data_IF_096477699207
#
_entry.id   IF_096477699207
#
_cell.length_a   1.000
_cell.length_b   1.000
_cell.length_c   1.000
_cell.angle_alpha   90.00
_cell.angle_beta   90.00
_cell.angle_gamma   90.00
#
_symmetry.space_group_name_H-M   'P 1'
#
loop_
_entity.id
_entity.type
_entity.pdbx_description
1 polymer ?
#
# COMPACT_ATOMS: atom_id res chain seq x y z
N UNK A 1 -2.31 -0.15 12.99
CA UNK A 1 -0.62 1.02 12.67
C UNK A 1 -1.51 1.91 11.56
N UNK A 2 -1.27 3.48 11.09
CA UNK A 2 -1.03 3.45 9.85
C UNK A 2 -0.07 3.89 9.20
N UNK A 3 0.10 3.82 8.16
CA UNK A 3 0.85 3.69 7.07
C UNK A 3 0.62 4.38 5.93
N UNK A 4 1.80 5.44 5.49
CA UNK A 4 1.78 6.30 4.41
C UNK A 4 2.14 5.73 3.05
N UNK A 5 1.32 5.65 2.29
CA UNK A 5 1.82 4.65 0.95
C UNK A 5 1.82 5.61 -0.23
N UNK A 6 2.57 5.08 -1.43
CA UNK A 6 2.39 5.73 -2.75
C UNK A 6 1.59 5.12 -3.77
N UNK A 7 0.51 4.63 -3.97
CA UNK A 7 0.39 3.59 -5.34
C UNK A 7 0.86 4.73 -6.51
N UNK A 8 1.28 3.54 -7.14
CA UNK A 8 1.89 3.67 -8.83
C UNK A 8 1.19 2.41 -9.38
N UNK A 9 0.16 3.29 -10.14
CA UNK A 9 -0.98 2.14 -11.22
C UNK A 9 -0.27 1.99 -12.17
N UNK A 10 -1.05 1.13 -13.07
CA UNK A 10 -0.85 0.39 -14.12
C UNK A 10 1.47 0.18 -14.42
N UNK A 11 1.59 -0.51 -13.43
CA UNK A 11 2.90 -1.25 -12.96
C UNK A 11 3.09 -2.41 -13.74
N UNK A 12 4.25 -2.67 -14.33
CA UNK A 12 4.58 -4.13 -14.81
C UNK A 12 5.02 -4.84 -14.06
N UNK A 13 5.27 -4.37 -13.02
CA UNK A 13 5.96 -5.27 -12.04
C UNK A 13 5.46 -5.20 -10.87
N UNK A 14 4.53 -5.55 -10.43
CA UNK A 14 2.87 -5.55 -8.74
C UNK A 14 3.99 -5.02 -7.62
N UNK A 15 4.05 -4.91 -6.79
CA UNK A 15 4.49 -5.25 -5.49
C UNK A 15 4.71 -4.07 -4.52
N UNK A 16 5.11 -4.56 -3.48
CA UNK A 16 5.21 -3.45 -2.26
C UNK A 16 6.67 -3.51 -1.76
N UNK A 17 6.90 -2.50 -1.81
CA UNK A 17 8.56 -2.23 -1.65
C UNK A 17 9.15 -0.83 -1.91
N UNK A 18 10.14 -0.54 -1.13
CA UNK A 18 10.61 0.55 -1.27
C UNK A 18 10.06 2.47 -0.77
N UNK A 19 10.90 3.50 -0.73
CA UNK A 19 9.98 4.45 -0.52
C UNK A 19 10.10 5.69 -1.58
N UNK A 20 9.29 6.43 -1.47
CA UNK A 20 9.11 7.85 -1.99
C UNK A 20 8.76 8.74 -1.17
N UNK A 21 9.97 9.79 -0.69
CA UNK A 21 10.16 10.50 0.59
C UNK A 21 9.89 9.79 1.23
N UNK A 22 8.59 9.92 2.48
CA UNK A 22 8.18 8.43 3.36
C UNK A 22 7.96 7.38 3.44
N UNK A 23 6.89 7.56 1.95
CA UNK A 23 5.79 7.05 1.69
C UNK A 23 6.21 5.57 1.22
N UNK A 24 5.57 4.21 2.05
CA UNK A 24 6.24 2.91 1.47
C UNK A 24 5.78 3.20 0.03
N UNK A 25 6.26 2.80 -1.07
CA UNK A 25 5.93 2.42 -2.66
C UNK A 25 4.94 0.98 -2.68
N UNK A 26 3.71 0.92 -3.53
CA UNK A 26 2.74 0.09 -3.78
C UNK A 26 2.86 0.11 -4.85
N UNK A 27 3.14 -0.68 -6.01
CA UNK A 27 2.92 -1.11 -7.16
C UNK A 27 1.36 -1.84 -7.37
N UNK A 28 0.48 -1.13 -8.33
CA UNK A 28 0.13 -1.86 -8.96
C UNK A 28 -0.49 -2.34 -10.57
N UNK A 29 -0.82 -2.92 -10.68
CA UNK A 29 -0.90 -3.61 -12.47
C UNK A 29 -2.03 -2.98 -13.35
N UNK A 30 -3.23 -2.13 -12.04
CA UNK A 30 -4.51 -1.99 -12.62
C UNK A 30 -4.55 0.01 -12.37
N UNK A 31 -5.36 0.29 -13.22
CA UNK A 31 -5.76 1.61 -13.45
C UNK A 31 -5.79 2.56 -12.23
N UNK A 32 -6.01 3.86 -12.03
CA UNK A 32 -6.36 4.51 -11.00
C UNK A 32 -7.88 4.45 -11.15
N UNK A 33 -8.06 4.15 -11.81
CA UNK A 33 -10.10 4.46 -12.65
C UNK A 33 -10.77 3.71 -12.01
N UNK A 34 -11.90 4.07 -11.01
CA UNK A 34 -13.09 3.07 -10.69
C UNK A 34 -12.45 2.53 -9.46
N UNK A 35 -11.54 2.77 -8.55
CA UNK A 35 -11.11 2.53 -7.10
C UNK A 35 -10.39 1.20 -7.77
N UNK A 36 -10.03 0.68 -9.05
CA UNK A 36 -8.87 -0.15 -9.35
C UNK A 36 -7.76 -0.41 -8.49
N UNK A 37 -7.31 0.40 -8.68
CA UNK A 37 -5.79 0.76 -8.20
C UNK A 37 -5.77 0.31 -6.75
N UNK A 38 -6.49 1.22 -5.90
CA UNK A 38 -6.92 1.43 -4.39
C UNK A 38 -7.40 -0.31 -3.86
N UNK A 39 -7.87 -0.82 -4.31
CA UNK A 39 -8.71 -1.69 -4.27
C UNK A 39 -7.28 -3.03 -3.94
N UNK A 40 -6.60 -3.15 -5.22
CA UNK A 40 -5.38 -3.99 -5.36
C UNK A 40 -4.16 -3.61 -4.46
N UNK A 41 -3.93 -2.49 -4.14
CA UNK A 41 -3.12 -1.34 -3.03
C UNK A 41 -3.33 -2.30 -1.69
N UNK A 42 -4.54 -2.40 -1.47
CA UNK A 42 -4.73 -2.91 -0.28
C UNK A 42 -5.02 -3.82 -0.12
N UNK A 43 -4.85 -4.99 -1.09
CA UNK A 43 -4.62 -6.38 -1.00
C UNK A 43 -3.02 -6.74 -0.84
N UNK A 44 -2.43 -5.81 -1.35
CA UNK A 44 -1.01 -6.23 -1.52
C UNK A 44 -0.25 -5.80 0.30
N UNK A 45 -0.73 -4.62 0.27
CA UNK A 45 -0.64 -4.26 1.35
C UNK A 45 -0.74 -5.33 3.10
N UNK A 46 -1.85 -6.07 2.24
CA UNK A 46 -2.65 -7.26 3.72
C UNK A 46 -1.12 -8.00 3.11
N UNK A 47 -0.73 -8.55 2.03
CA UNK A 47 -0.10 -9.86 1.93
C UNK A 47 1.13 -9.06 2.74
N UNK A 48 1.43 -8.16 2.06
CA UNK A 48 3.10 -7.80 2.76
C UNK A 48 3.11 -7.48 4.21
N UNK A 49 1.90 -7.36 5.25
CA UNK A 49 2.17 -7.13 6.28
C UNK A 49 1.73 -9.12 7.08
N UNK A 50 1.28 -9.70 5.95
CA UNK A 50 0.92 -11.08 6.81
C UNK A 50 -0.77 -10.25 7.59
N UNK A 51 -1.31 -9.84 7.24
CA UNK A 51 -2.60 -9.52 7.91
C UNK A 51 -3.87 -9.99 6.59
N UNK A 52 -5.02 -10.25 7.37
CA UNK A 52 -6.32 -10.40 6.21
C UNK A 52 -6.32 -9.20 5.88
N UNK A 53 -6.92 -9.18 4.45
CA UNK A 53 -6.98 -8.21 3.21
C UNK A 53 -8.08 -7.74 4.27
N UNK A 54 -9.45 -7.84 4.76
CA UNK A 54 -10.80 -7.34 5.17
C UNK A 54 -10.36 -6.76 6.42
N UNK A 55 -8.72 -6.40 6.99
CA UNK A 55 -8.56 -5.89 8.02
C UNK A 55 -7.80 -4.62 7.37
N UNK A 56 -7.55 -4.31 6.55
CA UNK A 56 -6.71 -3.36 5.92
C UNK A 56 -7.61 -1.89 5.13
N UNK A 57 -7.94 -1.18 5.99
CA UNK A 57 -8.68 0.31 5.63
C UNK A 57 -7.71 1.19 5.05
N UNK A 58 -8.58 2.17 4.23
CA UNK A 58 -7.98 3.32 3.58
C UNK A 58 -8.66 4.73 4.32
N UNK A 59 -7.63 4.83 5.19
CA UNK A 59 -8.02 6.62 6.18
C UNK A 59 -7.86 7.65 5.39
N UNK A 60 -7.12 7.94 4.32
CA UNK A 60 -7.05 8.99 3.38
C UNK A 60 -6.88 9.06 2.19
N UNK A 61 -6.79 9.81 1.37
CA UNK A 61 -6.09 9.53 0.17
C UNK A 61 -6.65 9.27 -1.38
N UNK A 62 -8.16 9.18 -1.01
CA UNK A 62 -9.01 8.04 -1.81
C UNK A 62 -8.64 8.44 -3.34
N UNK A 63 -8.58 9.89 -3.68
CA UNK A 63 -8.24 10.50 -5.01
C UNK A 63 -6.95 11.17 -5.43
N UNK A 64 -6.05 10.32 -4.70
CA UNK A 64 -4.66 10.72 -4.41
C UNK A 64 -3.59 9.23 -4.55
N UNK A 65 -2.46 9.86 -5.21
CA UNK A 65 -1.32 8.78 -4.95
C UNK A 65 -0.78 8.70 -4.23
N UNK A 66 -1.28 9.08 -3.06
CA UNK A 66 -0.29 9.02 -1.31
C UNK A 66 -1.92 8.87 -0.52
N UNK A 67 -1.96 7.42 -0.24
CA UNK A 67 -2.74 7.01 0.93
C UNK A 67 -2.48 7.13 2.16
N UNK A 68 -3.12 7.26 3.20
CA UNK A 68 -2.97 6.72 4.12
C UNK A 68 -4.17 5.39 4.47
N UNK A 69 -2.93 4.03 5.13
CA UNK A 69 -4.00 3.25 5.22
C UNK A 69 -3.65 2.93 7.12
N UNK A 70 -5.24 2.12 7.34
CA UNK A 70 -4.61 1.44 9.06
C UNK A 70 -4.60 0.22 8.69
N UNK A 71 -3.55 -0.52 8.97
CA UNK A 71 -3.13 -1.83 8.99
C UNK A 71 -2.92 -2.58 10.55
N UNK A 72 -4.23 -3.19 11.17
CA UNK A 72 -4.18 -3.75 12.36
C UNK A 72 -3.00 -4.97 12.33
N UNK A 73 -2.34 -4.94 13.64
CA UNK A 73 -1.18 -5.85 13.34
C UNK A 73 0.50 -5.97 12.72
N UNK A 74 0.12 -4.76 11.90
CA UNK A 74 1.35 -4.38 10.97
C UNK A 74 2.46 -4.16 12.09
N UNK A 75 3.57 -4.98 11.82
CA UNK A 75 4.76 -4.88 12.44
C UNK A 75 5.83 -3.88 12.12
N UNK A 76 6.13 -3.06 12.51
CA UNK A 76 7.03 -1.98 12.53
C UNK A 76 8.29 -2.31 12.06
N UNK A 77 9.16 -3.59 12.16
CA UNK A 77 9.90 -4.07 11.90
C UNK A 77 9.74 -4.41 10.42
N UNK A 78 8.56 -4.75 9.84
CA UNK A 78 8.18 -5.01 8.31
C UNK A 78 8.27 -3.83 7.69
N UNK A 79 7.51 -3.30 8.29
CA UNK A 79 7.67 -1.93 7.44
C UNK A 79 9.24 -1.33 7.13
N UNK A 80 9.80 -1.05 8.09
CA UNK A 80 11.25 -1.06 7.83
C UNK A 80 11.88 -1.51 6.90
N UNK A 81 11.83 -2.71 6.61
CA UNK A 81 12.47 -3.68 6.09
C UNK A 81 12.02 -3.37 4.34
N UNK A 82 10.44 -3.41 4.41
CA UNK A 82 9.78 -2.65 2.71
C UNK A 82 10.32 -1.38 2.95
N UNK A 83 10.36 -0.65 3.31
CA UNK A 83 11.19 0.80 2.88
C UNK A 83 12.46 0.68 2.25
N UNK A 84 13.13 -0.41 2.98
CA UNK A 84 14.41 -0.33 2.31
C UNK A 84 14.73 -1.31 1.22
N UNK A 85 13.63 -1.83 1.12
CA UNK A 85 13.98 -2.17 -0.83
C UNK A 85 14.21 -1.82 -2.04
#
# INVERSE_FOLDING_TARGET
MRITVRVQPRSAHPGVGGHHDEALVVRVSEPAADGKATAAALALVAAAFGVGRGSVTLVAGARSRVKILDVPGADPATLERLLAL
#
